data_IF_628345449027
#
_entry.id   IF_628345449027
#
_cell.length_a   1.000
_cell.length_b   1.000
_cell.length_c   1.000
_cell.angle_alpha   90.00
_cell.angle_beta   90.00
_cell.angle_gamma   90.00
#
_symmetry.space_group_name_H-M   'P 1'
#
loop_
_entity.id
_entity.type
_entity.pdbx_description
1 polymer ?
#
# COMPACT_ATOMS: atom_id res chain seq x y z
N UNK A 1 -28.71 -38.33 2.47
CA UNK A 1 -28.82 -37.21 1.60
C UNK A 1 -28.55 -36.11 2.99
N UNK A 2 -27.64 -35.09 3.19
CA UNK A 2 -27.01 -34.87 2.22
C UNK A 2 -25.19 -34.04 2.59
N UNK A 3 -24.46 -34.03 1.88
CA UNK A 3 -23.41 -33.49 2.27
C UNK A 3 -23.09 -31.89 2.33
N UNK A 4 -22.88 -31.13 3.72
CA UNK A 4 -23.14 -29.72 4.03
C UNK A 4 -21.48 -29.52 2.83
N UNK A 5 -21.37 -29.27 1.50
CA UNK A 5 -20.30 -28.70 1.54
C UNK A 5 -19.88 -27.41 1.60
N UNK A 6 -18.78 -27.56 2.34
CA UNK A 6 -17.98 -25.93 2.44
C UNK A 6 -17.81 -24.41 1.44
N UNK A 7 -18.04 -23.76 1.71
CA UNK A 7 -17.75 -22.90 0.19
C UNK A 7 -16.26 -22.75 0.15
N UNK A 8 -16.40 -22.81 -1.34
CA UNK A 8 -15.03 -22.81 -1.77
C UNK A 8 -13.85 -21.93 -1.13
N UNK A 9 -12.88 -22.45 -0.53
CA UNK A 9 -12.17 -20.97 -0.45
C UNK A 9 -11.26 -20.31 -1.35
N UNK A 10 -12.01 -18.67 -1.80
CA UNK A 10 -11.72 -17.75 -2.65
C UNK A 10 -10.33 -17.52 -2.29
N UNK A 11 -9.83 -18.07 -3.70
CA UNK A 11 -8.44 -17.44 -4.31
C UNK A 11 -8.18 -16.26 -4.73
N UNK A 12 -7.40 -16.17 -3.60
CA UNK A 12 -7.81 -14.47 -3.19
C UNK A 12 -6.82 -13.67 -4.34
N UNK A 13 -8.23 -12.12 -4.67
CA UNK A 13 -7.30 -11.40 -5.18
C UNK A 13 -6.12 -10.56 -4.27
N UNK A 14 -5.61 -10.92 -5.17
CA UNK A 14 -3.92 -9.73 -4.35
C UNK A 14 -4.82 -8.10 -4.47
N UNK A 15 -4.55 -7.66 -3.19
CA UNK A 15 -4.99 -6.34 -2.76
C UNK A 15 -4.30 -5.03 -4.29
N UNK A 16 -3.31 -5.70 -4.51
CA UNK A 16 -2.70 -5.39 -6.35
C UNK A 16 -3.15 -5.51 -7.37
N UNK A 17 -3.96 -6.58 -7.59
CA UNK A 17 -5.12 -6.86 -8.79
C UNK A 17 -6.26 -6.36 -8.50
N UNK A 18 -6.71 -6.00 -7.39
CA UNK A 18 -7.63 -4.94 -7.17
C UNK A 18 -7.09 -3.75 -7.27
N UNK A 19 -6.36 -3.11 -7.22
CA UNK A 19 -5.82 -1.69 -7.08
C UNK A 19 -5.78 -1.46 -8.69
N UNK A 20 -4.92 -2.32 -9.50
CA UNK A 20 -5.20 -2.30 -10.60
C UNK A 20 -6.26 -2.53 -12.11
N UNK A 21 -7.03 -3.30 -10.91
CA UNK A 21 -8.48 -3.04 -11.64
C UNK A 21 -9.13 -1.88 -11.34
N UNK A 22 -9.23 -1.20 -10.07
CA UNK A 22 -9.46 0.25 -10.00
C UNK A 22 -8.88 1.28 -11.10
N UNK A 23 -7.79 1.03 -11.31
CA UNK A 23 -6.90 2.02 -12.15
C UNK A 23 -7.18 1.79 -13.55
N UNK A 24 -7.95 0.34 -14.13
CA UNK A 24 -8.08 0.30 -15.64
C UNK A 24 -9.57 0.30 -15.60
N UNK A 25 -10.10 1.02 -14.36
CA UNK A 25 -11.58 1.53 -14.91
C UNK A 25 -13.06 0.32 -14.75
N UNK A 26 -12.25 -1.05 -14.37
CA UNK A 26 -13.28 -1.69 -13.73
C UNK A 26 -13.82 -1.69 -12.69
N UNK A 27 -15.17 -2.58 -12.40
CA UNK A 27 -15.71 -2.55 -11.22
C UNK A 27 -15.28 -3.37 -10.59
N UNK A 28 -14.47 -3.24 -9.34
CA UNK A 28 -14.06 -4.43 -8.27
C UNK A 28 -14.90 -5.22 -7.91
N UNK A 29 -15.18 -6.16 -8.22
CA UNK A 29 -15.89 -7.17 -7.20
C UNK A 29 -15.23 -7.46 -5.93
N UNK A 30 -15.88 -6.40 -4.79
CA UNK A 30 -15.44 -6.33 -4.16
C UNK A 30 -16.53 -4.97 -3.41
N UNK A 31 -17.49 -5.33 -2.36
CA UNK A 31 -18.63 -3.87 -1.88
C UNK A 31 -17.71 -2.86 -1.26
N UNK A 32 -16.99 -2.20 -1.79
CA UNK A 32 -15.72 -0.95 -1.23
C UNK A 32 -16.86 0.31 -0.61
N UNK A 33 -17.50 -0.22 0.59
CA UNK A 33 -17.91 1.01 1.18
C UNK A 33 -17.39 2.41 0.92
N UNK A 34 -18.32 3.19 1.72
CA UNK A 34 -17.98 4.83 1.20
C UNK A 34 -17.09 4.70 2.90
N UNK A 35 -17.06 4.25 3.83
CA UNK A 35 -16.01 4.19 5.07
C UNK A 35 -14.94 3.20 4.20
N UNK A 36 -14.35 2.68 3.36
CA UNK A 36 -13.72 1.69 3.35
C UNK A 36 -12.74 2.91 2.19
N UNK A 37 -13.39 3.71 1.16
CA UNK A 37 -12.71 4.41 0.30
C UNK A 37 -12.12 5.58 1.55
N UNK A 38 -13.06 5.93 2.50
CA UNK A 38 -12.57 7.06 3.62
C UNK A 38 -11.12 6.50 4.46
N UNK A 39 -11.49 5.27 4.88
CA UNK A 39 -10.30 4.50 5.74
C UNK A 39 -9.24 4.25 4.67
N UNK A 40 -9.10 4.10 3.07
CA UNK A 40 -8.19 4.25 1.84
C UNK A 40 -7.13 5.54 1.79
N UNK A 41 -8.20 6.40 1.99
CA UNK A 41 -7.36 8.15 2.14
C UNK A 41 -6.77 8.05 3.10
N UNK A 42 -7.35 8.52 4.41
CA UNK A 42 -6.86 8.46 5.11
C UNK A 42 -5.18 7.80 5.57
N UNK A 43 -5.30 6.20 4.59
CA UNK A 43 -4.15 5.28 4.57
C UNK A 43 -3.14 6.45 3.87
N UNK A 44 -3.61 7.08 2.97
CA UNK A 44 -2.79 7.12 2.07
C UNK A 44 -2.15 8.62 2.55
N UNK A 45 -2.81 9.69 3.15
CA UNK A 45 -2.10 10.51 3.23
C UNK A 45 -1.20 10.46 4.65
N UNK A 46 -1.57 9.42 5.27
CA UNK A 46 -0.59 9.17 6.55
C UNK A 46 0.84 8.41 5.92
N UNK A 47 0.43 7.74 4.84
CA UNK A 47 1.70 7.42 4.18
C UNK A 47 2.22 8.22 3.82
N UNK A 48 1.89 9.18 2.88
CA UNK A 48 2.82 10.67 2.30
C UNK A 48 3.04 11.14 3.57
N UNK A 49 2.76 11.74 4.69
CA UNK A 49 3.21 12.20 5.62
C UNK A 49 4.23 11.43 6.40
N UNK A 50 4.35 10.06 6.75
CA UNK A 50 5.40 9.09 6.82
C UNK A 50 6.60 9.36 6.23
N UNK A 51 6.12 8.97 4.64
CA UNK A 51 7.71 9.29 3.57
C UNK A 51 8.33 10.40 3.65
N UNK A 52 7.14 11.98 3.92
CA UNK A 52 8.22 13.01 4.01
C UNK A 52 9.18 13.09 5.32
N UNK A 53 8.32 12.12 6.30
CA UNK A 53 9.29 12.23 7.35
C UNK A 53 10.30 11.39 7.31
N UNK A 54 10.44 10.27 6.58
CA UNK A 54 11.53 9.55 6.34
C UNK A 54 12.38 10.13 5.54
N UNK A 55 11.81 10.81 4.23
CA UNK A 55 12.90 11.40 3.91
C UNK A 55 14.13 12.79 4.62
N UNK A 56 13.33 13.10 5.46
CA UNK A 56 13.86 14.32 6.33
C UNK A 56 14.96 13.25 6.83
N UNK A 57 15.06 12.30 7.40
CA UNK A 57 15.73 12.05 8.90
C UNK A 57 16.65 11.14 7.70
N UNK A 58 16.79 10.62 6.56
CA UNK A 58 17.56 10.29 5.73
C UNK A 58 18.58 11.22 5.01
N UNK A 59 18.08 12.44 4.69
CA UNK A 59 18.69 13.66 4.24
C UNK A 59 19.42 14.19 6.06
N UNK A 60 19.19 14.24 6.77
CA UNK A 60 19.95 14.87 8.19
C UNK A 60 21.01 13.41 8.96
N UNK A 61 20.52 12.30 8.31
CA UNK A 61 21.44 11.02 8.92
C UNK A 61 22.84 12.00 7.71
N UNK A 62 22.94 11.76 6.42
CA UNK A 62 23.44 11.89 5.12
C UNK A 62 24.54 12.91 5.65
N UNK A 63 23.56 14.57 5.82
CA UNK A 63 24.44 15.55 6.25
C UNK A 63 25.30 15.12 7.28
N UNK A 64 25.29 14.39 8.88
CA UNK A 64 25.88 14.25 9.45
C UNK A 64 27.03 13.33 9.55
N UNK A 65 27.29 12.64 8.16
CA UNK A 65 28.08 11.68 7.73
C UNK A 65 27.91 10.62 7.84
N UNK A 66 26.61 9.91 8.60
CA UNK A 66 26.43 8.61 9.16
C UNK A 66 25.60 7.77 7.63
N UNK A 67 25.74 8.27 6.42
CA UNK A 67 25.60 7.75 5.54
C UNK A 67 26.50 7.98 4.43
N UNK A 68 26.26 7.16 3.13
CA UNK A 68 27.06 7.80 1.88
C UNK A 68 25.72 7.99 1.16
N UNK A 69 26.03 8.51 -0.32
CA UNK A 69 25.08 8.97 -1.21
C UNK A 69 24.69 7.74 -1.95
N UNK A 70 25.91 7.21 -1.91
CA UNK A 70 24.90 5.83 -2.62
C UNK A 70 23.73 4.97 -1.82
N UNK A 71 24.10 4.67 -0.66
CA UNK A 71 23.37 4.65 0.23
C UNK A 71 21.95 5.36 0.24
N UNK A 72 22.33 6.20 0.89
CA UNK A 72 20.95 7.09 0.17
C UNK A 72 19.80 6.58 -0.69
N UNK A 73 20.77 6.95 -1.69
CA UNK A 73 19.64 6.68 -3.09
C UNK A 73 19.40 5.62 -3.55
N UNK A 74 20.02 4.13 -2.37
CA UNK A 74 18.96 2.92 -2.26
C UNK A 74 17.79 3.03 -1.42
N UNK A 75 18.02 3.82 -0.13
CA UNK A 75 16.98 3.89 0.94
C UNK A 75 15.80 5.05 -0.01
N UNK A 76 15.91 5.99 -0.62
CA UNK A 76 15.07 6.50 -0.65
C UNK A 76 14.33 5.84 -2.44
N UNK A 77 14.65 4.67 -2.41
CA UNK A 77 13.88 4.32 -3.72
C UNK A 77 12.61 3.40 -3.36
N UNK A 78 12.88 2.92 -2.29
CA UNK A 78 11.55 2.53 -1.51
C UNK A 78 10.48 3.25 -1.10
#
# INVERSE_FOLDING_TARGET
>A
TAERAAPPAAAGSSASDILDEILAGGSPTSEWTEADLQRLQTVQQNQEKSSKILRALLELVFEKGQVQQRELAARMRL
#
